data_IF_542055451146
#
_entry.id   IF_542055451146
#
_cell.length_a   1.000
_cell.length_b   1.000
_cell.length_c   1.000
_cell.angle_alpha   90.00
_cell.angle_beta   90.00
_cell.angle_gamma   90.00
#
_symmetry.space_group_name_H-M   'P 1'
#
loop_
_entity.id
_entity.type
_entity.pdbx_description
1 polymer ?
#
# COMPACT_ATOMS: atom_id res chain seq x y z
N UNK A 1 33.00 18.66 -15.76
CA UNK A 1 31.90 18.62 -16.44
C UNK A 1 31.09 19.10 -15.31
N UNK A 2 30.52 20.42 -15.41
CA UNK A 2 29.11 20.91 -14.61
C UNK A 2 27.64 20.92 -15.56
N UNK A 3 27.33 19.81 -15.84
CA UNK A 3 25.98 20.69 -16.56
C UNK A 3 24.65 21.13 -15.60
N UNK A 4 25.00 22.36 -16.10
CA UNK A 4 24.00 23.90 -15.34
C UNK A 4 22.82 23.45 -15.99
N UNK A 5 21.62 22.70 -15.22
CA UNK A 5 20.60 22.48 -15.30
C UNK A 5 19.58 23.64 -15.84
N UNK A 6 18.72 23.63 -16.74
CA UNK A 6 18.07 24.55 -17.37
C UNK A 6 17.16 25.61 -15.89
N UNK A 7 17.42 26.88 -16.16
CA UNK A 7 16.89 28.08 -15.64
C UNK A 7 14.96 27.57 -15.02
N UNK A 8 14.53 26.89 -15.96
CA UNK A 8 13.03 25.92 -15.57
C UNK A 8 13.41 24.95 -14.87
N UNK A 9 14.27 24.29 -14.97
CA UNK A 9 14.70 23.16 -13.75
C UNK A 9 15.32 23.56 -12.55
N UNK A 10 15.95 24.40 -12.17
CA UNK A 10 16.38 25.02 -10.90
C UNK A 10 15.45 24.81 -10.28
N UNK A 11 15.46 23.88 -9.15
CA UNK A 11 14.85 24.04 -7.88
C UNK A 11 14.37 25.13 -6.98
N UNK A 12 12.95 25.61 -7.15
CA UNK A 12 12.45 26.98 -6.84
C UNK A 12 12.69 26.81 -4.95
N UNK A 13 13.11 25.66 -4.50
CA UNK A 13 13.31 25.52 -3.46
C UNK A 13 14.11 25.73 -2.42
N UNK A 14 14.62 26.46 -1.34
CA UNK A 14 15.85 26.61 -0.59
C UNK A 14 15.76 25.73 0.64
N UNK A 15 14.65 25.48 1.43
CA UNK A 15 14.46 24.87 2.58
C UNK A 15 13.95 23.51 2.17
N UNK A 16 14.72 22.70 1.56
CA UNK A 16 14.77 21.53 1.78
C UNK A 16 15.22 20.55 2.75
N UNK A 17 14.37 19.14 3.33
CA UNK A 17 14.48 18.85 4.43
C UNK A 17 14.57 17.26 3.94
N UNK A 18 15.85 16.63 4.11
CA UNK A 18 15.89 15.35 3.51
C UNK A 18 14.80 14.06 5.02
N UNK A 19 14.53 12.93 4.75
CA UNK A 19 13.59 12.53 5.07
C UNK A 19 14.18 10.74 4.68
N UNK A 20 14.01 9.97 5.43
CA UNK A 20 14.38 8.41 4.83
C UNK A 20 15.74 8.12 5.18
N UNK A 21 15.98 6.75 4.66
CA UNK A 21 17.42 6.43 4.68
C UNK A 21 18.34 7.22 3.41
N UNK A 22 19.55 6.98 3.63
CA UNK A 22 20.68 7.49 3.16
C UNK A 22 20.87 6.74 1.53
N UNK A 23 20.58 5.42 1.90
CA UNK A 23 20.76 4.81 1.30
C UNK A 23 20.04 4.68 -0.34
N UNK A 24 18.89 4.93 0.03
CA UNK A 24 18.01 4.74 -1.28
C UNK A 24 17.78 6.07 -1.75
N UNK A 25 18.87 6.93 -1.73
CA UNK A 25 18.37 8.33 -2.17
C UNK A 25 17.81 9.30 -1.31
N UNK A 26 16.78 8.70 -0.71
CA UNK A 26 15.65 9.58 0.38
C UNK A 26 15.17 10.25 -0.02
N UNK A 27 14.46 11.13 0.71
CA UNK A 27 12.83 12.29 0.04
C UNK A 27 13.61 13.52 0.45
N UNK A 28 13.57 14.59 -0.33
CA UNK A 28 13.70 16.42 -0.05
C UNK A 28 12.50 16.63 -0.18
N UNK A 29 12.25 17.25 1.16
CA UNK A 29 10.84 17.70 1.19
C UNK A 29 10.42 19.38 1.92
N UNK A 30 9.76 19.99 1.47
CA UNK A 30 9.75 21.47 2.13
C UNK A 30 9.59 21.69 3.39
N UNK A 31 10.27 22.00 4.13
CA UNK A 31 10.21 22.09 5.81
C UNK A 31 8.76 22.78 6.01
N UNK A 32 8.37 23.49 5.32
CA UNK A 32 6.87 24.33 5.35
C UNK A 32 5.63 22.54 5.17
N UNK A 33 6.06 22.15 4.46
CA UNK A 33 4.94 20.84 4.36
C UNK A 33 5.38 20.14 5.24
N UNK A 34 6.33 20.15 5.74
CA UNK A 34 6.62 18.82 7.04
C UNK A 34 6.26 19.97 8.23
N UNK A 35 6.13 20.71 8.22
CA UNK A 35 5.49 21.63 9.51
C UNK A 35 3.90 21.73 9.23
N UNK A 36 3.48 21.62 8.48
CA UNK A 36 2.03 21.39 8.56
C UNK A 36 1.41 20.14 8.30
N UNK A 37 2.18 19.43 8.11
CA UNK A 37 1.43 17.71 7.71
C UNK A 37 0.94 17.19 9.16
N UNK A 38 0.12 16.40 8.84
CA UNK A 38 -1.07 15.77 9.88
C UNK A 38 -1.22 14.36 9.89
N UNK A 39 -0.79 13.91 8.49
CA UNK A 39 -1.10 12.19 8.27
C UNK A 39 -0.21 11.93 7.18
N UNK A 40 0.29 10.68 6.90
CA UNK A 40 0.78 9.96 5.42
C UNK A 40 0.02 8.87 4.94
N UNK A 41 -0.08 8.92 3.74
CA UNK A 41 -0.70 8.14 2.87
C UNK A 41 0.42 7.48 2.31
N UNK A 42 0.93 6.25 2.34
CA UNK A 42 2.28 5.58 2.43
C UNK A 42 1.95 4.16 1.29
N UNK A 43 2.59 4.59 0.27
CA UNK A 43 2.39 3.26 -1.03
C UNK A 43 3.44 2.23 -0.41
N UNK A 44 4.29 2.49 0.79
CA UNK A 44 5.49 1.87 0.73
C UNK A 44 5.81 1.03 -0.01
N UNK A 45 7.40 1.38 0.20
CA UNK A 45 8.33 0.27 -0.13
C UNK A 45 8.81 -1.02 -0.03
N UNK A 46 7.69 -1.68 -0.06
CA UNK A 46 7.70 -3.16 0.85
C UNK A 46 7.86 -3.28 1.95
N UNK A 47 9.30 -3.44 2.55
CA UNK A 47 9.95 -3.66 4.08
C UNK A 47 10.21 -2.43 4.30
N UNK A 48 10.88 -1.48 3.26
CA UNK A 48 11.44 -0.21 3.61
C UNK A 48 10.12 0.88 4.23
N UNK A 49 10.28 1.49 5.52
CA UNK A 49 9.25 2.49 6.29
C UNK A 49 10.04 3.63 6.96
N UNK A 50 11.65 3.18 6.30
CA UNK A 50 11.91 4.19 7.20
C UNK A 50 11.36 5.82 7.26
N UNK A 51 11.12 6.27 5.96
CA UNK A 51 10.56 7.38 5.56
C UNK A 51 9.24 7.73 6.79
N UNK A 52 8.25 6.97 6.99
CA UNK A 52 7.61 7.12 7.69
C UNK A 52 7.73 6.90 9.21
N UNK A 53 8.96 6.48 9.56
CA UNK A 53 9.55 6.23 11.09
C UNK A 53 10.34 7.57 11.28
N UNK A 54 10.74 8.41 9.95
CA UNK A 54 11.27 9.83 10.62
C UNK A 54 10.48 10.54 10.10
N UNK A 55 9.22 10.59 9.83
CA UNK A 55 8.27 11.88 10.00
C UNK A 55 7.32 11.70 11.50
N UNK A 56 7.28 10.13 11.70
CA UNK A 56 7.14 10.22 13.24
C UNK A 56 7.74 10.54 14.18
N UNK A 57 9.03 10.43 14.15
CA UNK A 57 10.32 10.88 15.03
C UNK A 57 10.64 12.95 14.88
N UNK A 58 10.61 13.06 14.17
CA UNK A 58 10.30 14.39 13.55
C UNK A 58 9.26 15.12 14.49
N UNK A 59 8.33 14.89 14.91
CA UNK A 59 7.34 15.55 15.29
C UNK A 59 6.85 15.45 16.61
N UNK A 60 7.14 15.57 17.81
CA UNK A 60 6.58 15.87 19.00
C UNK A 60 5.19 16.03 19.11
N UNK A 61 4.09 15.04 18.91
CA UNK A 61 2.55 14.91 19.21
C UNK A 61 1.70 15.50 18.02
N UNK A 62 1.80 16.19 16.92
CA UNK A 62 0.85 15.83 15.80
C UNK A 62 0.56 15.14 15.02
N UNK A 63 1.48 14.12 14.27
CA UNK A 63 1.32 12.77 13.93
C UNK A 63 1.02 11.79 14.59
N UNK A 64 0.03 11.37 14.97
CA UNK A 64 -0.37 10.21 15.57
C UNK A 64 -0.11 9.14 14.67
N UNK A 65 0.69 7.71 15.08
CA UNK A 65 0.96 6.83 14.39
C UNK A 65 -0.71 6.24 13.50
N UNK A 66 -1.66 6.05 14.24
CA UNK A 66 -3.24 6.21 13.36
C UNK A 66 -3.35 6.85 12.29
N UNK A 67 -2.59 8.33 12.04
CA UNK A 67 -2.67 9.17 10.86
C UNK A 67 -2.05 8.50 9.63
N UNK A 68 -1.12 7.55 9.91
CA UNK A 68 -0.34 6.59 8.73
C UNK A 68 -1.08 6.16 8.58
N UNK A 69 -1.42 5.80 6.95
CA UNK A 69 -2.34 4.97 6.68
C UNK A 69 -0.80 4.10 5.21
N UNK A 70 -0.94 2.92 5.31
CA UNK A 70 -0.16 2.07 4.47
C UNK A 70 -1.36 1.26 3.34
N UNK A 71 -1.04 2.02 2.20
CA UNK A 71 -1.82 1.08 0.79
C UNK A 71 -0.75 -0.04 0.28
N UNK A 72 -0.21 -0.88 0.83
CA UNK A 72 0.75 -2.19 0.23
C UNK A 72 -0.34 -3.16 -0.30
N UNK A 73 0.15 -3.17 -1.68
CA UNK A 73 -0.02 -4.28 -2.67
C UNK A 73 -0.45 -5.50 -2.37
N UNK A 74 1.02 -5.76 -1.36
CA UNK A 74 0.60 -7.38 -0.79
C UNK A 74 -0.76 -7.60 0.25
N UNK A 75 -0.68 -6.38 0.81
CA UNK A 75 -2.16 -6.92 1.99
C UNK A 75 -3.46 -6.80 0.80
N UNK A 76 -3.53 -5.93 0.27
CA UNK A 76 -4.67 -6.30 -0.96
C UNK A 76 -5.13 -7.41 -1.82
N UNK A 77 -3.87 -7.65 -1.78
CA UNK A 77 -3.35 -9.41 -2.65
C UNK A 77 -3.88 -10.58 -1.83
N UNK A 78 -3.71 -10.50 -0.31
CA UNK A 78 -4.05 -11.55 1.04
C UNK A 78 -5.73 -11.72 1.27
N UNK A 79 -6.09 -9.87 0.94
CA UNK A 79 -7.79 -10.23 0.97
C UNK A 79 -8.37 -10.44 -0.68
N UNK A 80 -7.96 -10.32 -1.58
CA UNK A 80 -8.57 -10.72 -2.87
C UNK A 80 -8.62 -12.22 -2.75
N UNK A 81 -7.07 -13.44 -2.25
CA UNK A 81 -7.17 -14.59 -1.94
C UNK A 81 -8.10 -14.99 -1.53
N UNK A 82 -8.19 -13.82 0.03
CA UNK A 82 -9.40 -15.10 0.91
C UNK A 82 -11.31 -15.28 0.28
N UNK A 83 -11.04 -13.89 -0.40
CA UNK A 83 -12.62 -13.61 -1.68
C UNK A 83 -12.46 -14.79 -2.18
N UNK A 84 -11.51 -15.22 -2.97
CA UNK A 84 -11.20 -16.02 -4.46
C UNK A 84 -11.32 -17.47 -3.31
N UNK A 85 -11.06 -17.70 -2.29
CA UNK A 85 -10.93 -19.20 -1.56
C UNK A 85 -12.80 -19.30 -0.96
N UNK A 86 -13.44 -18.20 -0.50
CA UNK A 86 -14.35 -17.97 -0.35
C UNK A 86 -15.64 -18.78 -1.60
N UNK A 87 -15.35 -18.22 -2.78
CA UNK A 87 -15.88 -18.08 -3.96
C UNK A 87 -15.40 -19.99 -4.63
N UNK A 88 -14.33 -20.19 -4.17
CA UNK A 88 -14.29 -21.68 -4.46
C UNK A 88 -14.70 -22.47 -3.98
N UNK A 89 -14.80 -22.17 -2.57
CA UNK A 89 -15.93 -23.16 -1.98
C UNK A 89 -17.46 -23.26 -2.15
N UNK A 90 -18.18 -22.09 -2.25
CA UNK A 90 -19.24 -21.73 -2.82
C UNK A 90 -19.16 -22.83 -4.10
N UNK A 91 -18.60 -21.85 -4.92
CA UNK A 91 -19.10 -23.30 -6.26
C UNK A 91 -18.67 -24.67 -6.15
N UNK A 92 -17.69 -25.21 -5.08
CA UNK A 92 -17.37 -26.71 -4.79
C UNK A 92 -18.90 -27.21 -4.73
N UNK A 93 -19.45 -26.78 -3.45
CA UNK A 93 -20.73 -27.01 -2.77
C UNK A 93 -21.83 -27.21 -4.16
N UNK A 94 -21.57 -25.90 -5.21
CA UNK A 94 -22.61 -26.17 -6.06
C UNK A 94 -22.44 -27.41 -7.05
N UNK A 95 -21.25 -27.55 -7.39
CA UNK A 95 -21.06 -28.54 -8.13
C UNK A 95 -21.49 -29.81 -7.37
N UNK A 96 -21.10 -30.44 -6.19
CA UNK A 96 -21.49 -31.36 -5.14
C UNK A 96 -23.09 -31.41 -5.14
N UNK A 97 -23.63 -30.55 -4.96
CA UNK A 97 -25.23 -30.46 -5.05
C UNK A 97 -25.77 -30.49 -6.54
N UNK A 98 -25.63 -30.33 -7.90
CA UNK A 98 -25.31 -30.23 -8.90
C UNK A 98 -24.92 -32.56 -9.69
N UNK A 99 -24.03 -32.52 -9.21
CA UNK A 99 -23.58 -34.16 -9.05
C UNK A 99 -25.13 -34.90 -8.20
N UNK A 100 -25.13 -34.21 -7.07
CA UNK A 100 -26.25 -35.28 -6.23
C UNK A 100 -27.76 -35.61 -7.16
N UNK A 101 -28.00 -34.01 -7.26
CA UNK A 101 -29.77 -34.38 -8.33
C UNK A 101 -29.17 -35.37 -9.52
N UNK A 102 -28.39 -35.04 -10.47
CA UNK A 102 -28.13 -36.27 -11.31
C UNK A 102 -28.19 -37.60 -11.19
N UNK A 103 -27.26 -37.73 -10.01
CA UNK A 103 -27.61 -39.22 -9.69
C UNK A 103 -28.68 -39.87 -9.17
N UNK A 104 -29.64 -38.92 -8.34
CA UNK A 104 -31.21 -39.04 -8.15
C UNK A 104 -31.84 -39.12 -9.29
N UNK A 105 -32.01 -38.05 -10.17
CA UNK A 105 -32.58 -38.44 -11.55
C UNK A 105 -32.18 -39.48 -12.13
N UNK A 106 -31.28 -40.19 -12.76
CA UNK A 106 -30.67 -41.30 -13.33
C UNK A 106 -30.96 -42.78 -12.43
N UNK A 107 -31.15 -42.87 -11.00
CA UNK A 107 -31.98 -43.79 -10.54
C UNK A 107 -33.24 -44.11 -10.14
N UNK A 108 -33.96 -42.99 -10.71
CA UNK A 108 -35.36 -43.20 -10.88
C UNK A 108 -35.95 -43.46 -12.51
N UNK A 109 -34.96 -43.53 -13.08
CA UNK A 109 -35.21 -44.17 -14.90
C UNK A 109 -35.13 -45.51 -14.96
N UNK A 110 -35.01 -46.37 -13.78
CA UNK A 110 -34.36 -47.71 -14.40
C UNK A 110 -36.14 -48.54 -13.34
#
# INVERSE_FOLDING_TARGET
MVCNAPKELTPLMSDLVRLGRKADGGYLLPRQALDEVNGCLSFGLGAEWSFEQALLERKHEKISPKNIVFLMHQYLFLELLKVLFIWAEELSMRFDHVARNQSESFDLRI
#
